data_IF_737847165263
#
_entry.id   IF_737847165263
#
_cell.length_a   1.000
_cell.length_b   1.000
_cell.length_c   1.000
_cell.angle_alpha   90.00
_cell.angle_beta   90.00
_cell.angle_gamma   90.00
#
_symmetry.space_group_name_H-M   'P 1'
#
loop_
_entity.id
_entity.type
_entity.pdbx_description
1 polymer ?
#
# COMPACT_ATOMS: atom_id res chain seq x y z
N UNK A 1 4.77 21.15 -18.34
CA UNK A 1 4.33 20.19 -19.59
C UNK A 1 5.22 18.89 -18.83
N UNK A 2 4.28 17.82 -19.02
CA UNK A 2 4.33 16.71 -17.92
C UNK A 2 5.57 15.66 -18.33
N UNK A 3 6.76 16.10 -17.91
CA UNK A 3 7.77 14.78 -18.44
C UNK A 3 8.32 13.67 -17.92
N UNK A 4 7.28 13.41 -16.93
CA UNK A 4 6.99 12.35 -16.24
C UNK A 4 5.89 11.45 -16.96
N UNK A 5 5.11 11.58 -17.72
CA UNK A 5 3.68 10.85 -18.21
C UNK A 5 4.40 10.71 -19.61
N UNK A 6 5.36 10.97 -20.10
CA UNK A 6 6.27 10.62 -21.24
C UNK A 6 7.36 9.39 -20.92
N UNK A 7 7.42 9.35 -19.44
CA UNK A 7 8.39 7.70 -18.90
C UNK A 7 7.20 6.53 -18.53
N UNK A 8 5.59 7.12 -18.76
CA UNK A 8 5.02 5.99 -18.14
C UNK A 8 5.20 5.05 -19.26
N UNK A 9 5.61 5.12 -20.43
CA UNK A 9 5.13 3.73 -21.43
C UNK A 9 5.76 2.52 -20.69
N UNK A 10 7.30 2.95 -20.32
CA UNK A 10 8.25 1.93 -19.98
C UNK A 10 8.49 1.70 -18.22
N UNK A 11 7.90 2.13 -17.35
CA UNK A 11 7.76 1.53 -16.24
C UNK A 11 6.72 0.98 -15.67
N UNK A 12 6.89 0.04 -15.48
CA UNK A 12 5.76 -1.68 -14.59
C UNK A 12 4.48 -0.79 -13.70
N UNK A 13 3.41 -1.80 -14.27
CA UNK A 13 1.92 -1.32 -14.15
C UNK A 13 1.82 -0.56 -12.34
N UNK A 14 2.90 -1.31 -11.60
CA UNK A 14 3.04 -1.13 -10.41
C UNK A 14 3.38 0.68 -9.88
N UNK A 15 4.42 0.95 -10.19
CA UNK A 15 4.93 2.49 -10.49
C UNK A 15 3.92 3.11 -10.96
N UNK A 16 3.13 3.11 -11.85
CA UNK A 16 2.31 3.64 -12.62
C UNK A 16 0.87 4.26 -11.43
N UNK A 17 0.93 3.23 -11.17
CA UNK A 17 -0.33 2.77 -9.54
C UNK A 17 0.02 3.55 -8.27
N UNK A 18 1.04 3.51 -8.03
CA UNK A 18 1.76 4.47 -6.77
C UNK A 18 1.74 5.84 -7.22
N UNK A 19 2.02 6.54 -8.42
CA UNK A 19 2.48 7.88 -9.16
C UNK A 19 0.77 8.37 -9.18
N UNK A 20 -0.08 7.78 -9.65
CA UNK A 20 -1.49 7.72 -9.15
C UNK A 20 -2.51 7.81 -7.68
N UNK A 21 -1.73 7.50 -7.17
CA UNK A 21 -2.26 7.22 -5.73
C UNK A 21 -1.41 8.70 -5.28
N UNK A 22 0.00 8.75 -5.28
CA UNK A 22 0.23 10.13 -5.37
C UNK A 22 -0.44 11.28 -5.21
N UNK A 23 -0.96 11.62 -6.56
CA UNK A 23 -1.52 12.62 -7.44
C UNK A 23 -2.89 12.91 -6.96
N UNK A 24 -3.70 11.69 -6.80
CA UNK A 24 -4.95 11.70 -6.81
C UNK A 24 -5.68 11.35 -5.21
N UNK A 25 -5.24 10.55 -4.31
CA UNK A 25 -5.22 10.86 -2.60
C UNK A 25 -4.50 11.01 -1.79
N UNK A 26 -3.00 11.74 -2.36
CA UNK A 26 -2.06 12.39 -1.46
C UNK A 26 -2.28 13.99 -1.55
N UNK A 27 -2.87 14.70 -2.44
CA UNK A 27 -2.49 15.58 -3.46
C UNK A 27 -1.08 16.65 -3.07
N UNK A 28 -0.76 15.46 -4.42
CA UNK A 28 1.04 16.15 -4.30
C UNK A 28 1.49 16.43 -5.43
N UNK A 29 0.37 17.47 -6.14
CA UNK A 29 0.32 17.99 -7.14
C UNK A 29 1.19 19.40 -7.91
N UNK A 30 2.36 19.52 -6.87
CA UNK A 30 3.13 20.70 -6.58
C UNK A 30 4.69 20.29 -6.90
N UNK A 31 4.93 19.36 -6.67
CA UNK A 31 6.30 18.36 -6.44
C UNK A 31 6.93 17.81 -7.71
N UNK A 32 8.32 18.58 -7.78
CA UNK A 32 9.28 18.11 -8.47
C UNK A 32 9.58 16.54 -8.74
N UNK A 33 10.05 16.05 -10.08
CA UNK A 33 10.48 14.94 -9.98
C UNK A 33 11.64 14.10 -9.10
N UNK A 34 12.24 14.49 -8.26
CA UNK A 34 12.79 14.53 -7.70
C UNK A 34 12.33 13.89 -6.19
N UNK A 35 11.46 14.88 -5.72
CA UNK A 35 10.50 14.65 -4.53
C UNK A 35 9.98 13.73 -4.94
N UNK A 36 9.23 13.41 -5.82
CA UNK A 36 8.04 12.35 -6.10
C UNK A 36 9.00 10.78 -6.24
N UNK A 37 10.35 10.68 -6.24
CA UNK A 37 10.83 9.85 -6.66
C UNK A 37 11.53 9.37 -4.97
N UNK A 38 11.81 10.43 -4.27
CA UNK A 38 11.87 9.75 -2.60
C UNK A 38 10.36 9.55 -2.22
N UNK A 39 9.10 9.81 -2.75
CA UNK A 39 8.10 9.75 -1.79
C UNK A 39 7.24 8.22 -2.58
N UNK A 40 7.87 7.74 -3.65
CA UNK A 40 7.88 6.51 -4.43
C UNK A 40 8.24 5.71 -3.57
N UNK A 41 9.44 5.68 -2.82
CA UNK A 41 10.06 4.47 -1.97
C UNK A 41 9.36 4.50 -0.99
N UNK A 42 8.67 5.42 -0.20
CA UNK A 42 7.89 5.63 1.12
C UNK A 42 7.10 5.10 0.61
N UNK A 43 6.23 4.41 0.01
CA UNK A 43 4.76 3.98 -0.64
C UNK A 43 4.69 3.00 -0.96
N UNK A 44 3.78 1.87 -0.25
CA UNK A 44 3.50 0.32 -0.94
C UNK A 44 2.48 0.26 -1.01
N UNK A 45 2.69 -0.18 -2.07
CA UNK A 45 0.88 -0.80 -2.62
C UNK A 45 0.87 -2.25 -2.89
N UNK A 46 -0.20 -2.57 -2.30
CA UNK A 46 -0.37 -4.66 -2.41
C UNK A 46 -1.80 -4.39 -2.66
N UNK A 47 -1.82 -5.42 -4.29
CA UNK A 47 -3.14 -5.80 -4.66
C UNK A 47 -3.75 -6.85 -4.33
N UNK A 48 -5.02 -6.16 -3.67
CA UNK A 48 -5.91 -7.35 -2.62
C UNK A 48 -7.15 -6.41 -1.95
N UNK A 49 -7.11 -6.93 -0.78
CA UNK A 49 -8.13 -6.80 0.14
C UNK A 49 -7.03 -6.63 1.65
N UNK A 50 -7.46 -5.55 1.99
CA UNK A 50 -7.23 -5.62 3.81
C UNK A 50 -6.60 -6.54 4.76
N UNK A 51 -7.59 -7.61 4.39
CA UNK A 51 -7.25 -9.38 4.79
C UNK A 51 -6.12 -9.60 4.24
N UNK A 52 -6.20 -9.77 3.13
CA UNK A 52 -5.04 -10.70 2.49
C UNK A 52 -3.28 -9.89 2.26
N UNK A 53 -4.11 -8.34 2.82
CA UNK A 53 -2.38 -7.54 3.30
C UNK A 53 -1.94 -7.97 4.56
N UNK A 54 -3.25 -7.87 5.19
CA UNK A 54 -2.89 -8.29 6.81
C UNK A 54 -2.03 -10.01 7.01
N UNK A 55 -2.74 -11.13 6.27
CA UNK A 55 -2.33 -12.04 6.44
C UNK A 55 -0.72 -11.91 6.09
N UNK A 56 -0.43 -11.38 4.84
CA UNK A 56 0.89 -11.17 4.46
C UNK A 56 2.15 -10.57 4.87
N UNK A 57 1.65 -9.97 6.01
CA UNK A 57 2.19 -9.11 6.54
C UNK A 57 2.57 -9.67 8.05
N UNK A 58 1.75 -10.73 8.31
CA UNK A 58 1.86 -11.38 9.82
C UNK A 58 2.88 -12.51 9.52
N UNK A 59 2.67 -12.85 8.46
CA UNK A 59 3.65 -13.98 8.02
C UNK A 59 4.81 -13.47 7.75
N UNK A 60 5.40 -12.16 6.83
CA UNK A 60 6.63 -11.78 6.60
C UNK A 60 7.02 -10.89 8.30
N UNK A 61 6.23 -10.34 8.63
CA UNK A 61 7.16 -10.11 10.21
C UNK A 61 6.91 -11.30 11.24
N UNK A 62 6.37 -12.30 10.87
CA UNK A 62 6.61 -13.54 12.01
C UNK A 62 6.06 -13.15 13.60
N UNK A 63 4.70 -12.43 12.92
CA UNK A 63 3.99 -11.61 14.23
C UNK A 63 3.62 -12.30 15.57
N UNK A 64 2.64 -13.26 14.51
CA UNK A 64 2.22 -14.85 15.09
C UNK A 64 3.12 -16.00 16.04
N UNK A 65 4.36 -15.68 15.43
CA UNK A 65 5.68 -16.77 16.20
C UNK A 65 5.82 -16.17 17.85
N UNK A 66 5.55 -14.90 18.03
CA UNK A 66 5.44 -14.25 19.27
C UNK A 66 4.24 -14.84 20.36
N UNK A 67 3.32 -15.23 19.54
CA UNK A 67 1.63 -16.27 20.36
C UNK A 67 2.55 -17.58 20.10
N UNK A 68 2.10 -18.47 21.64
CA UNK A 68 2.02 -19.78 21.62
C UNK A 68 1.24 -20.23 20.49
N UNK A 69 2.16 -21.38 20.50
CA UNK A 69 1.24 -21.93 18.79
C UNK A 69 0.03 -22.40 18.95
N UNK A 70 -0.52 -22.95 20.47
CA UNK A 70 -1.91 -23.28 20.64
C UNK A 70 -3.05 -22.15 20.51
N UNK A 71 -2.50 -21.10 20.85
CA UNK A 71 -2.85 -19.44 20.54
C UNK A 71 -3.07 -19.31 18.68
N UNK A 72 -2.18 -19.46 18.18
CA UNK A 72 -1.79 -18.44 16.86
C UNK A 72 -3.01 -18.95 16.14
N UNK A 73 -4.32 -20.12 15.82
CA UNK A 73 -5.16 -20.13 15.37
C UNK A 73 -6.48 -19.43 15.84
N UNK A 74 -5.96 -18.72 16.95
CA UNK A 74 -7.56 -17.73 17.25
C UNK A 74 -6.99 -15.82 17.33
N UNK A 75 -6.27 -16.28 16.05
CA UNK A 75 -6.05 -14.54 16.32
C UNK A 75 -6.80 -14.30 14.82
N UNK A 76 -7.42 -12.99 15.24
CA UNK A 76 -8.73 -13.02 14.41
C UNK A 76 -7.63 -11.95 13.26
N UNK A 77 -7.32 -12.18 12.33
CA UNK A 77 -7.12 -11.75 11.39
C UNK A 77 -7.47 -10.57 10.18
N UNK A 78 -8.85 -10.64 10.24
CA UNK A 78 -10.02 -9.66 10.08
C UNK A 78 -10.46 -8.78 10.45
N UNK A 79 -10.26 -8.76 12.45
CA UNK A 79 -10.41 -7.70 13.29
C UNK A 79 -8.61 -6.53 13.24
N UNK A 80 -7.57 -7.69 12.79
CA UNK A 80 -6.43 -7.01 12.94
C UNK A 80 -6.54 -6.10 11.67
N UNK A 81 -6.71 -6.15 10.58
CA UNK A 81 -6.90 -6.04 9.04
C UNK A 81 -8.08 -4.69 8.93
N UNK A 82 -8.80 -4.67 9.94
CA UNK A 82 -9.73 -3.21 9.69
C UNK A 82 -9.35 -2.36 11.25
N UNK A 83 -8.69 -2.73 12.00
CA UNK A 83 -8.06 -2.13 12.99
C UNK A 83 -6.88 -1.29 12.46
N UNK A 84 -6.21 -1.77 11.35
CA UNK A 84 -4.81 -0.96 10.20
C UNK A 84 -5.40 -0.12 9.69
N UNK A 85 -7.00 -0.22 8.71
CA UNK A 85 -7.43 0.55 8.33
C UNK A 85 -7.70 2.24 9.14
N UNK A 86 -8.91 1.55 10.17
CA UNK A 86 -9.10 2.65 11.06
C UNK A 86 -8.26 3.29 11.91
N UNK A 87 -6.97 2.49 12.05
CA UNK A 87 -5.90 3.69 12.52
C UNK A 87 -5.42 4.32 11.48
N UNK A 88 -5.30 4.21 10.65
CA UNK A 88 -4.50 4.46 8.97
C UNK A 88 -3.01 4.29 8.70
N UNK A 89 -3.35 3.40 9.48
CA UNK A 89 -2.02 1.84 9.34
C UNK A 89 -1.88 2.07 7.67
N UNK A 90 -3.15 1.58 7.02
CA UNK A 90 -3.27 1.47 5.84
C UNK A 90 -4.41 2.18 5.04
N UNK A 91 -4.81 2.22 3.41
CA UNK A 91 -5.95 2.77 2.90
C UNK A 91 -6.29 2.49 1.85
N UNK A 92 -7.49 1.96 1.78
CA UNK A 92 -7.80 1.06 0.25
C UNK A 92 -8.32 2.45 -0.28
N UNK A 93 -7.46 1.73 -1.69
CA UNK A 93 -7.46 2.69 -2.71
C UNK A 93 -8.54 1.78 -3.96
N UNK A 94 -9.06 3.03 -5.28
CA UNK A 94 -9.22 1.38 -6.22
C UNK A 94 -8.63 2.94 -7.24
N UNK A 95 -7.73 1.95 -7.99
CA UNK A 95 -6.81 2.30 -9.38
C UNK A 95 -6.59 1.82 -10.43
N UNK A 96 -6.91 2.14 -11.66
CA UNK A 96 -6.90 1.70 -12.93
C UNK A 96 -7.75 0.49 -12.92
N UNK A 97 -9.14 0.17 -12.04
CA UNK A 97 -9.96 -0.37 -11.95
C UNK A 97 -9.29 -2.16 -11.30
N UNK A 98 -8.45 -1.54 -10.69
CA UNK A 98 -8.07 -2.42 -9.88
C UNK A 98 -7.76 -2.05 -7.94
N UNK A 99 -8.12 -2.84 -7.08
CA UNK A 99 -8.03 -2.30 -5.81
C UNK A 99 -6.96 -2.47 -4.61
N UNK A 100 -6.22 -1.46 -4.58
CA UNK A 100 -5.25 -1.91 -3.84
C UNK A 100 -4.96 -1.06 -2.18
N UNK A 101 -4.63 -1.91 -1.42
CA UNK A 101 -4.06 -0.98 0.03
C UNK A 101 -2.79 -0.70 -0.40
N UNK A 102 -2.94 0.35 0.33
CA UNK A 102 -1.06 1.56 0.31
C UNK A 102 -1.45 1.96 1.71
N UNK A 103 -0.08 1.57 1.90
CA UNK A 103 0.90 1.85 2.95
C UNK A 103 1.84 3.22 2.73
N UNK A 104 2.32 3.98 3.74
CA UNK A 104 2.84 5.29 3.56
C UNK A 104 2.58 6.28 3.33
N UNK A 105 2.67 7.53 3.50
CA UNK A 105 2.07 8.66 3.06
C UNK A 105 2.87 10.18 3.75
#
# INVERSE_FOLDING_TARGET
MNEWFETYEDMGDETAAKVIYLFDHLDYTTYTANDIQDKLDDITLFEGTAIEYAEQYLEETGMLNKIPQHLRYYFDTEAYARDMLLNGDIAEVEIMNARYIAMGG
#
